data_IF_628260539345
#
_entry.id   IF_628260539345
#
_cell.length_a   1.000
_cell.length_b   1.000
_cell.length_c   1.000
_cell.angle_alpha   90.00
_cell.angle_beta   90.00
_cell.angle_gamma   90.00
#
_symmetry.space_group_name_H-M   'P 1'
#
loop_
_entity.id
_entity.type
_entity.pdbx_description
1 polymer ?
#
# COMPACT_ATOMS: atom_id res chain seq x y z
N UNK A 1 15.59 35.08 -18.84
CA UNK A 1 14.41 34.33 -18.61
C UNK A 1 13.14 35.01 -18.12
N UNK A 2 12.31 34.81 -18.59
CA UNK A 2 11.45 35.16 -17.60
C UNK A 2 11.15 35.43 -16.21
N UNK A 3 10.72 36.00 -15.59
CA UNK A 3 10.53 35.49 -14.10
C UNK A 3 9.13 34.68 -13.79
N UNK A 4 8.59 34.59 -14.62
CA UNK A 4 7.40 33.70 -14.43
C UNK A 4 7.90 32.05 -15.17
N UNK A 5 8.80 32.04 -15.89
CA UNK A 5 9.59 30.70 -15.82
C UNK A 5 10.25 29.88 -14.73
N UNK A 6 10.97 30.94 -14.57
CA UNK A 6 12.01 30.42 -13.45
C UNK A 6 11.16 30.19 -12.23
N UNK A 7 9.52 30.87 -11.43
CA UNK A 7 9.20 30.70 -10.96
C UNK A 7 8.43 28.89 -10.39
N UNK A 8 7.98 28.98 -12.09
CA UNK A 8 7.33 27.69 -12.55
C UNK A 8 8.51 26.40 -11.95
N UNK A 9 9.64 26.69 -12.88
CA UNK A 9 10.56 25.55 -12.53
C UNK A 9 10.95 25.22 -11.31
N UNK A 10 11.47 26.26 -10.70
CA UNK A 10 11.10 26.48 -9.05
C UNK A 10 10.21 26.02 -7.77
N UNK A 11 8.88 25.84 -8.57
CA UNK A 11 7.71 25.38 -7.90
C UNK A 11 8.22 23.70 -8.58
N UNK A 12 8.34 23.32 -9.70
CA UNK A 12 8.34 21.89 -9.61
C UNK A 12 9.13 21.10 -9.27
N UNK A 13 10.28 21.74 -9.03
CA UNK A 13 11.36 21.37 -8.13
C UNK A 13 10.95 20.88 -6.65
N UNK A 14 10.21 21.91 -6.40
CA UNK A 14 9.53 21.73 -4.70
C UNK A 14 8.38 20.45 -4.93
N UNK A 15 7.72 20.71 -5.42
CA UNK A 15 6.66 19.25 -6.20
C UNK A 15 7.67 18.08 -6.03
N UNK A 16 8.69 18.01 -6.94
CA UNK A 16 8.47 16.88 -7.00
C UNK A 16 9.75 16.36 -5.71
N UNK A 17 10.33 17.11 -5.18
CA UNK A 17 11.29 16.81 -3.94
C UNK A 17 10.39 16.39 -2.94
N UNK A 18 9.27 16.97 -2.53
CA UNK A 18 8.30 16.81 -1.29
C UNK A 18 7.41 15.30 -2.01
N UNK A 19 7.19 15.07 -3.22
CA UNK A 19 7.09 13.97 -3.28
C UNK A 19 7.82 12.56 -3.33
N UNK A 20 9.07 13.04 -3.57
CA UNK A 20 10.31 11.93 -3.39
C UNK A 20 10.57 11.76 -2.14
N UNK A 21 10.21 12.56 -1.10
CA UNK A 21 10.11 12.62 0.25
C UNK A 21 9.09 11.72 0.86
N UNK A 22 8.22 12.19 0.50
CA UNK A 22 6.71 11.82 0.71
C UNK A 22 6.66 10.27 0.60
N UNK A 23 7.47 9.67 -0.77
CA UNK A 23 6.95 7.82 -1.20
C UNK A 23 8.13 7.42 -0.42
N UNK A 24 9.41 7.97 -0.24
CA UNK A 24 10.29 7.14 0.64
C UNK A 24 9.95 7.30 2.36
N UNK A 25 9.54 7.63 2.44
CA UNK A 25 9.52 7.88 4.30
C UNK A 25 7.98 6.90 4.66
N UNK A 26 7.13 7.40 3.48
CA UNK A 26 5.61 5.97 3.36
C UNK A 26 5.78 4.50 2.85
N UNK A 27 6.70 4.42 2.09
CA UNK A 27 6.40 3.38 1.77
C UNK A 27 8.16 2.57 1.48
N UNK A 28 8.11 1.64 1.68
CA UNK A 28 9.10 0.38 1.31
C UNK A 28 9.82 0.73 -0.10
N UNK A 29 10.98 1.68 -0.25
CA UNK A 29 11.65 1.36 -1.42
C UNK A 29 11.81 0.53 -2.61
N UNK A 30 11.96 -0.69 -1.98
CA UNK A 30 11.43 -1.91 -2.79
C UNK A 30 10.56 -2.97 -2.90
N UNK A 31 9.37 -2.28 -2.43
CA UNK A 31 8.19 -2.53 -2.49
C UNK A 31 7.29 -2.57 -4.24
N UNK A 32 6.71 -3.52 -4.52
CA UNK A 32 5.75 -3.26 -5.65
C UNK A 32 4.20 -3.89 -5.74
N UNK A 33 3.36 -2.51 -6.11
CA UNK A 33 2.07 -3.02 -5.73
C UNK A 33 1.72 -3.03 -7.02
N UNK A 34 1.07 -4.12 -6.95
CA UNK A 34 0.14 -4.92 -8.55
C UNK A 34 -1.52 -4.79 -8.19
N UNK A 35 -2.34 -3.89 -9.15
CA UNK A 35 -3.38 -3.54 -8.68
C UNK A 35 -4.25 -5.26 -10.03
N UNK A 36 -5.19 -5.98 -9.25
CA UNK A 36 -5.51 -6.75 -10.02
C UNK A 36 -7.63 -6.56 -10.16
N UNK A 37 -7.87 -7.42 -11.07
CA UNK A 37 -9.35 -8.04 -10.90
C UNK A 37 -9.53 -9.52 -10.87
N UNK A 38 -10.75 -10.21 -10.45
CA UNK A 38 -10.91 -11.33 -10.15
C UNK A 38 -10.35 -11.67 -8.91
N UNK A 39 -10.09 -12.81 -7.69
CA UNK A 39 -10.36 -13.60 -6.64
C UNK A 39 -9.22 -14.27 -6.47
N UNK A 40 -8.20 -13.53 -5.83
CA UNK A 40 -7.10 -14.59 -5.71
C UNK A 40 -6.91 -14.98 -4.11
N UNK A 41 -7.17 -16.16 -4.06
CA UNK A 41 -7.33 -17.38 -3.23
C UNK A 41 -5.65 -17.05 -2.32
N UNK A 42 -5.51 -17.05 -0.90
CA UNK A 42 -4.63 -16.83 0.56
C UNK A 42 -3.60 -18.21 -0.59
N UNK A 43 -3.82 -19.28 -0.39
CA UNK A 43 -3.35 -20.33 -0.99
C UNK A 43 -2.69 -20.43 -2.33
N UNK A 44 -3.39 -19.74 -2.76
CA UNK A 44 -2.63 -19.56 -4.66
C UNK A 44 -1.77 -18.50 -4.76
N UNK A 45 -1.53 -17.24 -3.70
CA UNK A 45 -0.40 -16.16 -3.57
C UNK A 45 0.36 -17.08 -2.75
N UNK A 46 0.47 -17.96 -1.56
CA UNK A 46 1.24 -18.34 -0.78
C UNK A 46 2.40 -19.50 -1.69
N UNK A 47 1.47 -20.15 -2.62
CA UNK A 47 2.40 -20.99 -3.75
C UNK A 47 3.22 -19.95 -4.78
N UNK A 48 3.04 -18.81 -5.04
CA UNK A 48 3.89 -17.59 -6.00
C UNK A 48 4.73 -17.34 -5.12
N UNK A 49 4.73 -17.07 -3.82
CA UNK A 49 5.19 -16.38 -2.71
C UNK A 49 6.32 -17.33 -2.23
N UNK A 50 5.93 -18.99 -2.38
CA UNK A 50 7.64 -20.03 -2.30
C UNK A 50 8.26 -20.20 -3.22
N UNK A 51 7.53 -20.06 -4.78
CA UNK A 51 8.15 -19.77 -5.92
C UNK A 51 9.02 -18.72 -6.18
N UNK A 52 8.72 -17.93 -5.76
CA UNK A 52 9.73 -16.40 -6.02
C UNK A 52 10.35 -15.99 -5.00
N UNK A 53 10.64 -16.48 -4.31
CA UNK A 53 11.01 -16.42 -2.61
C UNK A 53 10.25 -14.86 -2.54
N UNK A 54 9.22 -14.66 -1.96
CA UNK A 54 8.44 -13.48 -1.68
C UNK A 54 8.60 -13.30 -0.14
N UNK A 55 9.38 -12.60 1.02
CA UNK A 55 9.67 -13.21 2.04
C UNK A 55 8.18 -12.38 2.88
N UNK A 56 8.24 -10.84 1.93
CA UNK A 56 7.03 -9.86 2.53
C UNK A 56 6.14 -9.84 1.91
N UNK A 57 5.09 -9.51 1.67
CA UNK A 57 3.66 -9.50 0.69
C UNK A 57 2.30 -9.40 2.01
N UNK A 58 1.61 -8.63 1.15
CA UNK A 58 0.08 -8.30 1.59
C UNK A 58 -0.34 -8.54 0.72
N UNK A 59 -1.57 -9.10 0.42
CA UNK A 59 -3.25 -9.07 -0.20
C UNK A 59 -3.59 -7.84 0.48
N UNK A 60 -4.49 -7.37 -0.47
CA UNK A 60 -5.85 -5.99 0.36
C UNK A 60 -6.86 -6.20 -0.59
N UNK A 61 -7.95 -5.77 0.13
CA UNK A 61 -8.84 -6.07 -1.09
C UNK A 61 -9.49 -4.51 0.18
N UNK A 62 -9.83 -3.55 -0.63
CA UNK A 62 -10.61 -1.89 -0.09
C UNK A 62 -11.69 -2.02 -0.75
N UNK A 63 -12.53 -1.02 0.28
CA UNK A 63 -14.11 -1.08 0.09
C UNK A 63 -14.26 0.56 0.64
N UNK A 64 -15.50 0.86 0.29
CA UNK A 64 -16.12 2.01 1.14
C UNK A 64 -16.91 1.09 1.97
N UNK A 65 -17.22 0.92 3.11
CA UNK A 65 -18.08 0.63 4.42
C UNK A 65 -18.41 1.81 5.27
N UNK A 66 -19.55 2.29 4.63
CA UNK A 66 -20.36 3.30 5.49
C UNK A 66 -19.56 4.52 4.75
N UNK A 67 -18.97 5.01 6.18
CA UNK A 67 -18.25 6.53 5.59
C UNK A 67 -16.96 6.26 6.37
N UNK A 68 -16.00 4.72 6.11
CA UNK A 68 -15.30 4.60 6.68
C UNK A 68 -14.56 3.98 5.36
N UNK A 69 -12.98 3.33 5.38
CA UNK A 69 -12.80 2.63 4.68
C UNK A 69 -12.56 1.63 4.95
N UNK A 70 -12.83 0.55 4.50
CA UNK A 70 -12.30 -1.30 5.16
C UNK A 70 -11.41 -1.57 4.28
N UNK A 71 -10.78 -2.34 4.72
CA UNK A 71 -9.34 -2.84 4.03
C UNK A 71 -9.32 -4.68 4.69
N UNK A 72 -9.84 -5.55 3.88
CA UNK A 72 -9.42 -6.86 4.58
C UNK A 72 -7.84 -6.82 4.17
N UNK A 73 -6.87 -7.69 5.00
CA UNK A 73 -5.89 -7.69 4.80
C UNK A 73 -5.23 -9.39 5.11
N UNK A 74 -3.86 -9.91 4.43
CA UNK A 74 -3.16 -11.35 4.68
C UNK A 74 -2.24 -10.51 5.95
N UNK A 75 -2.51 -9.37 6.38
CA UNK A 75 -0.93 -8.54 7.22
C UNK A 75 0.29 -8.35 6.55
N UNK A 76 1.51 -7.99 7.34
CA UNK A 76 2.60 -7.93 6.83
C UNK A 76 2.64 -6.16 6.00
N UNK A 77 1.68 -5.66 5.87
CA UNK A 77 1.37 -4.07 5.79
C UNK A 77 2.01 -3.22 6.02
N UNK A 78 2.70 -3.56 7.44
CA UNK A 78 3.33 -2.20 8.13
C UNK A 78 5.15 -2.51 7.66
N UNK A 79 5.12 -3.86 6.82
CA UNK A 79 6.72 -3.46 6.15
C UNK A 79 6.73 -3.36 4.89
N UNK A 80 5.57 -2.88 4.16
CA UNK A 80 5.72 -2.79 2.97
C UNK A 80 5.23 -1.06 2.75
N UNK A 81 4.33 -0.52 3.92
CA UNK A 81 3.80 1.34 4.13
C UNK A 81 4.10 1.55 5.47
N UNK A 82 4.30 2.52 5.78
CA UNK A 82 4.38 3.21 6.88
C UNK A 82 2.86 3.19 7.71
N UNK A 83 2.37 2.84 8.56
CA UNK A 83 1.14 2.31 9.35
C UNK A 83 1.86 2.77 11.07
N UNK A 84 0.96 4.35 10.97
CA UNK A 84 1.50 4.76 12.67
C UNK A 84 0.25 4.50 13.63
N UNK A 85 0.82 3.50 14.25
CA UNK A 85 0.51 2.26 15.05
C UNK A 85 0.46 3.27 16.49
N UNK A 86 -0.06 4.10 17.17
CA UNK A 86 -0.29 4.15 18.21
C UNK A 86 -0.71 4.04 19.49
N UNK A 87 -1.66 2.79 19.53
CA UNK A 87 -1.81 1.97 20.24
C UNK A 87 -1.98 0.49 20.01
N UNK A 88 -1.27 -0.86 20.86
CA UNK A 88 -1.47 -2.18 20.19
C UNK A 88 -0.68 -2.35 19.46
N UNK A 89 -1.48 -3.23 18.34
CA UNK A 89 -0.08 -3.65 17.25
C UNK A 89 -1.25 -3.95 16.18
N UNK A 90 -0.27 -4.77 14.84
CA UNK A 90 -0.94 -4.35 13.62
C UNK A 90 -1.19 -6.27 13.26
N UNK A 91 -2.00 -6.10 12.16
CA UNK A 91 -2.91 -7.71 12.03
C UNK A 91 -1.45 -8.57 11.16
N UNK A 92 -1.13 -9.48 12.07
CA UNK A 92 -0.28 -10.78 11.54
C UNK A 92 -0.76 -11.74 10.99
N UNK A 93 -1.59 -12.06 11.76
CA UNK A 93 -2.58 -13.84 11.96
C UNK A 93 -3.64 -13.17 11.25
N UNK A 94 -3.93 -14.04 9.91
CA UNK A 94 -5.32 -13.99 9.20
C UNK A 94 -6.63 -14.79 10.25
N UNK A 95 -6.47 -15.46 10.94
CA UNK A 95 -7.17 -16.59 11.65
C UNK A 95 -7.31 -16.09 12.53
N UNK A 96 -6.95 -15.03 13.23
CA UNK A 96 -7.62 -14.41 14.48
C UNK A 96 -9.05 -13.26 14.35
N UNK A 97 -9.91 -13.50 14.90
CA UNK A 97 -10.95 -12.36 14.59
C UNK A 97 -10.90 -10.83 15.41
N UNK A 98 -9.43 -10.34 14.93
CA UNK A 98 -9.44 -9.29 14.76
C UNK A 98 -9.65 -7.93 14.36
N UNK A 99 -9.49 -6.81 14.68
CA UNK A 99 -9.35 -5.63 13.89
C UNK A 99 -8.74 -4.45 13.99
N UNK A 100 -7.62 -3.83 12.84
CA UNK A 100 -7.07 -2.57 13.37
C UNK A 100 -8.31 -1.22 13.22
N UNK A 101 -7.97 0.09 13.71
CA UNK A 101 -8.73 0.32 12.95
C UNK A 101 -8.50 1.98 13.41
N UNK A 102 -8.41 2.86 12.49
CA UNK A 102 -8.41 4.25 12.65
C UNK A 102 -8.46 4.99 13.91
N UNK A 103 -7.83 5.86 14.41
CA UNK A 103 -8.58 6.69 15.68
C UNK A 103 -9.38 7.10 15.27
N UNK A 104 -9.87 7.98 14.26
CA UNK A 104 -11.59 8.72 13.12
C UNK A 104 -12.76 7.58 13.60
N UNK A 105 -12.08 6.04 13.43
CA UNK A 105 -13.04 5.13 13.44
C UNK A 105 -13.26 4.85 14.96
N UNK A 106 -12.38 4.93 16.14
CA UNK A 106 -12.47 4.45 17.60
C UNK A 106 -13.26 5.91 18.00
N UNK A 107 -12.94 6.84 17.47
CA UNK A 107 -14.06 8.12 18.14
C UNK A 107 -14.92 8.08 17.64
N UNK A 108 -15.83 7.59 16.58
CA UNK A 108 -16.86 7.63 15.90
C UNK A 108 -18.27 6.60 16.56
N UNK A 109 -17.61 5.37 16.98
CA UNK A 109 -17.65 4.02 17.51
C UNK A 109 -17.85 3.80 18.81
N UNK A 110 -16.59 4.48 19.72
CA UNK A 110 -16.29 4.09 21.37
C UNK A 110 -16.29 5.55 21.46
N UNK A 111 -16.20 6.78 21.07
CA UNK A 111 -15.93 7.70 21.33
C UNK A 111 -14.76 7.79 22.94
N UNK A 112 -13.63 7.44 22.60
CA UNK A 112 -12.39 7.29 23.03
C UNK A 112 -11.27 7.29 21.40
N UNK A 113 -10.06 7.59 21.97
CA UNK A 113 -8.89 7.76 21.20
C UNK A 113 -8.13 6.10 21.05
N UNK A 114 -8.59 5.60 22.65
CA UNK A 114 -8.26 3.93 22.20
C UNK A 114 -9.35 3.16 22.88
N UNK A 115 -9.36 2.34 21.62
CA UNK A 115 -10.83 1.39 21.68
C UNK A 115 -10.26 -0.21 21.69
N UNK A 116 -8.59 -0.08 22.17
CA UNK A 116 -8.07 -1.65 22.39
C UNK A 116 -8.92 -2.52 23.13
N UNK A 117 -9.23 -3.61 22.65
CA UNK A 117 -10.03 -4.66 23.47
C UNK A 117 -11.41 -4.19 23.40
N UNK A 118 -11.87 -3.24 22.75
CA UNK A 118 -13.33 -3.32 22.39
C UNK A 118 -13.80 -3.82 21.27
N UNK A 119 -14.37 -4.26 20.91
CA UNK A 119 -15.52 -5.08 20.16
C UNK A 119 -16.18 -4.39 19.22
N UNK A 120 -15.80 -4.58 17.29
CA UNK A 120 -16.10 -3.70 16.80
C UNK A 120 -16.85 -4.48 15.62
N UNK A 121 -18.41 -4.67 15.33
CA UNK A 121 -18.76 -5.15 14.13
C UNK A 121 -18.94 -4.64 12.65
N UNK A 122 -18.38 -5.83 12.19
CA UNK A 122 -17.99 -5.48 10.44
C UNK A 122 -18.86 -6.45 9.82
N UNK A 123 -19.62 -5.87 9.06
CA UNK A 123 -21.25 -7.15 8.75
C UNK A 123 -21.65 -7.49 9.89
N UNK A 124 -21.36 -9.05 9.66
CA UNK A 124 -22.15 -10.26 10.73
C UNK A 124 -20.76 -10.15 11.57
N UNK A 125 -19.88 -9.89 11.52
CA UNK A 125 -18.47 -10.90 12.27
C UNK A 125 -18.56 -9.45 13.23
N UNK A 126 -18.06 -10.15 14.66
CA UNK A 126 -17.33 -9.33 15.37
C UNK A 126 -15.94 -9.46 15.72
N UNK A 127 -14.77 -8.59 15.81
CA UNK A 127 -13.64 -8.35 15.70
C UNK A 127 -13.35 -7.39 16.99
N UNK A 128 -12.51 -8.03 17.87
CA UNK A 128 -11.74 -7.43 19.12
C UNK A 128 -10.79 -6.54 18.08
N UNK A 129 -10.68 -5.20 18.81
CA UNK A 129 -10.14 -4.18 18.28
C UNK A 129 -7.98 -4.42 19.23
N UNK A 130 -7.42 -4.55 18.15
CA UNK A 130 -6.24 -5.11 18.40
C UNK A 130 -5.02 -3.90 18.44
N UNK A 131 -5.34 -2.73 17.34
CA UNK A 131 -4.37 -1.46 17.57
C UNK A 131 -5.83 -0.36 17.23
N UNK A 132 -4.57 0.94 16.76
CA UNK A 132 -5.38 2.18 16.56
C UNK A 132 -4.46 2.09 15.77
N UNK A 133 -4.80 2.97 14.73
CA UNK A 133 -3.92 4.19 13.68
C UNK A 133 -4.16 5.32 13.69
N UNK A 134 -3.50 6.20 13.88
CA UNK A 134 -3.02 7.97 13.90
C UNK A 134 -3.58 8.28 12.92
N UNK A 135 -4.50 9.08 12.61
CA UNK A 135 -4.91 9.96 11.85
C UNK A 135 -6.05 9.57 10.48
N UNK A 136 -6.24 8.35 10.74
CA UNK A 136 -6.75 7.35 10.11
C UNK A 136 -8.57 7.18 10.10
N UNK A 137 -9.58 6.93 8.84
CA UNK A 137 -10.64 6.63 8.84
C UNK A 137 -10.60 5.45 8.36
N UNK A 138 -9.58 4.17 8.49
CA UNK A 138 -9.79 2.91 7.60
C UNK A 138 -9.77 1.97 9.20
N UNK A 139 -10.53 0.74 8.51
CA UNK A 139 -10.74 -0.42 9.25
C UNK A 139 -10.20 -1.80 8.36
N UNK A 140 -8.91 -1.88 9.15
CA UNK A 140 -8.57 -3.33 8.54
C UNK A 140 -8.73 -4.63 9.42
N UNK A 141 -9.09 -5.84 8.76
CA UNK A 141 -9.34 -6.60 8.83
C UNK A 141 -9.29 -7.85 8.45
N UNK A 142 -9.04 -9.70 9.12
CA UNK A 142 -8.07 -10.38 8.85
C UNK A 142 -8.50 -10.98 7.04
N UNK A 143 -7.72 -11.52 6.43
CA UNK A 143 -7.90 -12.48 5.16
C UNK A 143 -9.21 -13.26 5.12
N UNK A 144 -10.10 -13.23 4.53
CA UNK A 144 -11.29 -14.36 4.85
C UNK A 144 -11.76 -14.26 3.51
N UNK A 145 -11.70 -15.40 2.74
CA UNK A 145 -12.24 -15.61 0.83
C UNK A 145 -14.25 -15.39 1.12
N UNK A 146 -15.03 -15.76 2.41
CA UNK A 146 -16.03 -15.47 2.33
C UNK A 146 -16.66 -14.21 1.81
N UNK A 147 -15.69 -12.96 1.85
CA UNK A 147 -15.95 -12.28 1.66
C UNK A 147 -15.73 -11.56 0.00
N UNK A 148 -15.14 -12.91 -0.51
CA UNK A 148 -15.29 -12.72 -1.91
C UNK A 148 -15.99 -12.35 -2.96
N UNK A 149 -17.84 -12.54 -3.10
CA UNK A 149 -18.47 -12.07 -3.22
C UNK A 149 -19.05 -10.99 -3.16
N UNK A 150 -18.56 -9.88 -2.53
CA UNK A 150 -18.85 -8.55 -2.22
C UNK A 150 -18.02 -7.47 -3.23
N UNK A 151 -18.66 -6.25 -3.26
CA UNK A 151 -17.84 -5.58 -4.37
C UNK A 151 -16.80 -5.00 -3.87
N UNK A 152 -15.58 -4.93 -4.08
CA UNK A 152 -14.30 -4.71 -3.71
C UNK A 152 -13.82 -3.89 -4.69
N UNK A 153 -13.93 -2.37 -4.44
CA UNK A 153 -13.47 -1.23 -5.28
C UNK A 153 -12.15 -1.30 -6.28
N UNK A 154 -11.12 -2.14 -5.04
CA UNK A 154 -9.70 -1.93 -5.09
C UNK A 154 -9.29 -3.20 -4.86
N UNK A 155 -8.80 -4.02 -5.47
CA UNK A 155 -8.10 -5.55 -5.10
C UNK A 155 -6.25 -5.21 -5.50
N UNK A 156 -5.13 -5.72 -4.61
CA UNK A 156 -4.38 -5.31 -5.19
C UNK A 156 -3.18 -6.51 -4.01
N UNK A 157 -2.16 -6.99 -4.75
CA UNK A 157 -0.93 -7.60 -3.63
C UNK A 157 0.19 -6.86 -3.75
N UNK A 158 0.46 -6.88 -2.87
CA UNK A 158 2.03 -6.08 -2.27
C UNK A 158 3.45 -6.81 -1.94
N UNK A 159 4.21 -6.77 -2.45
CA UNK A 159 5.61 -7.59 -1.77
C UNK A 159 6.53 -6.64 -1.86
N UNK A 160 7.65 -6.80 -0.98
CA UNK A 160 8.88 -6.59 -1.29
C UNK A 160 10.06 -7.31 -1.92
N UNK A 161 10.80 -6.98 -2.87
CA UNK A 161 11.76 -7.20 -3.64
C UNK A 161 13.13 -7.01 -2.77
N UNK A 162 14.02 -7.75 -3.16
CA UNK A 162 15.24 -7.28 -2.23
C UNK A 162 16.37 -7.31 -3.37
N UNK A 163 15.92 -7.69 -4.87
CA UNK A 163 17.12 -7.19 -5.93
C UNK A 163 17.76 -5.75 -5.78
N UNK A 164 18.71 -5.98 -5.98
CA UNK A 164 19.33 -4.27 -6.10
C UNK A 164 19.45 -3.99 -7.38
N UNK A 165 19.59 -4.15 -8.42
CA UNK A 165 19.30 -4.13 -10.06
C UNK A 165 17.87 -4.09 -10.56
N UNK A 166 17.67 -3.03 -10.96
CA UNK A 166 16.28 -3.19 -11.78
C UNK A 166 15.98 -3.83 -12.60
N UNK A 167 16.89 -4.90 -13.48
CA UNK A 167 16.50 -5.53 -14.34
C UNK A 167 16.03 -6.68 -13.76
N UNK A 168 16.27 -7.56 -12.65
CA UNK A 168 16.08 -8.71 -11.79
C UNK A 168 14.66 -8.24 -11.17
N UNK A 169 14.53 -7.28 -10.72
CA UNK A 169 13.62 -6.65 -9.78
C UNK A 169 12.51 -6.29 -11.22
N UNK A 170 12.75 -5.92 -12.18
CA UNK A 170 11.41 -5.96 -13.72
C UNK A 170 11.40 -7.78 -13.93
N UNK A 171 11.84 -8.64 -14.22
CA UNK A 171 11.95 -10.12 -14.15
C UNK A 171 11.35 -10.63 -13.34
N UNK A 172 11.30 -10.42 -11.71
CA UNK A 172 10.59 -10.95 -10.94
C UNK A 172 9.34 -10.63 -10.55
N UNK A 173 8.85 -8.84 -10.91
CA UNK A 173 7.37 -8.51 -11.11
C UNK A 173 7.13 -9.57 -12.50
N UNK A 174 7.31 -9.49 -13.66
CA UNK A 174 7.14 -10.10 -14.83
C UNK A 174 6.26 -11.35 -14.39
N UNK A 175 7.52 -12.19 -13.77
CA UNK A 175 6.94 -13.67 -12.97
C UNK A 175 5.68 -13.57 -12.47
N UNK A 176 5.38 -12.76 -11.46
CA UNK A 176 4.56 -12.44 -10.57
C UNK A 176 3.16 -12.17 -11.44
N UNK A 177 3.25 -11.26 -12.08
CA UNK A 177 1.96 -10.90 -13.23
C UNK A 177 1.53 -12.00 -14.39
N UNK A 178 3.22 -12.98 -14.28
CA UNK A 178 2.55 -14.18 -15.55
C UNK A 178 1.89 -14.98 -14.86
N UNK A 179 1.89 -15.29 -13.33
CA UNK A 179 1.50 -16.30 -12.40
C UNK A 179 0.11 -15.79 -11.97
N UNK A 180 -0.59 -14.69 -11.76
CA UNK A 180 -1.27 -14.10 -11.50
C UNK A 180 -2.18 -13.92 -12.37
N UNK A 181 -2.01 -14.28 -14.14
CA UNK A 181 -2.74 -14.31 -14.99
C UNK A 181 -3.21 -15.49 -15.29
N UNK A 182 -1.71 -16.74 -15.28
CA UNK A 182 -2.40 -18.15 -15.27
C UNK A 182 -3.82 -18.46 -14.35
N UNK A 183 -3.75 -17.66 -13.14
CA UNK A 183 -4.76 -17.61 -12.44
C UNK A 183 -5.76 -16.97 -13.16
N UNK A 184 -6.13 -16.59 -14.04
CA UNK A 184 -7.36 -15.87 -14.53
C UNK A 184 -7.66 -14.38 -13.87
N UNK A 185 -6.32 -13.66 -13.71
CA UNK A 185 -6.23 -12.19 -12.89
C UNK A 185 -5.76 -11.45 -13.78
N UNK A 186 -6.68 -10.26 -13.70
CA UNK A 186 -6.61 -9.28 -14.94
C UNK A 186 -5.87 -8.53 -14.49
N UNK A 187 -4.47 -8.35 -14.51
CA UNK A 187 -3.59 -7.33 -13.63
C UNK A 187 -3.84 -5.75 -14.42
N UNK A 188 -4.13 -4.88 -13.66
CA UNK A 188 -5.03 -3.70 -14.18
C UNK A 188 -3.47 -2.27 -14.41
N UNK A 189 -2.71 -2.65 -12.94
CA UNK A 189 -1.66 -1.49 -12.75
C UNK A 189 -0.91 -2.14 -12.10
N UNK A 190 0.48 -1.97 -12.38
CA UNK A 190 1.88 -1.69 -11.55
C UNK A 190 2.69 -0.83 -10.85
N UNK A 191 2.40 -0.74 -9.81
CA UNK A 191 3.49 0.14 -8.87
C UNK A 191 4.77 -0.12 -8.45
N UNK A 192 6.11 0.22 -9.30
CA UNK A 192 7.83 -0.49 -8.42
C UNK A 192 7.72 1.09 -8.12
N UNK A 193 7.87 1.23 -6.33
CA UNK A 193 8.43 2.31 -6.03
C UNK A 193 9.20 2.84 -5.97
N UNK A 194 10.53 1.76 -6.36
CA UNK A 194 11.71 2.33 -6.35
C UNK A 194 11.87 2.97 -7.76
N UNK A 195 11.21 2.91 -8.97
CA UNK A 195 11.22 3.65 -10.05
C UNK A 195 10.18 4.92 -9.30
N UNK A 196 9.20 4.58 -8.89
CA UNK A 196 8.34 5.87 -8.44
C UNK A 196 9.52 7.29 -7.95
N UNK A 197 10.21 6.71 -6.79
CA UNK A 197 11.18 7.52 -5.90
C UNK A 197 11.94 7.99 -6.90
N UNK A 198 13.24 7.26 -7.64
CA UNK A 198 13.94 7.85 -8.48
C UNK A 198 13.76 8.46 -9.66
N UNK A 199 12.37 8.29 -9.84
CA UNK A 199 11.93 8.97 -11.20
C UNK A 199 12.04 10.58 -10.36
N UNK A 200 11.11 10.69 -9.75
CA UNK A 200 11.54 12.48 -8.89
C UNK A 200 12.72 12.94 -8.44
N UNK A 201 13.91 12.09 -8.51
CA UNK A 201 15.36 12.56 -8.63
C UNK A 201 15.51 13.13 -9.67
N UNK A 202 15.29 11.98 -10.63
CA UNK A 202 15.51 12.18 -11.97
C UNK A 202 15.03 13.51 -12.83
N UNK A 203 13.72 13.69 -12.56
CA UNK A 203 13.43 15.04 -13.24
C UNK A 203 13.72 16.16 -11.97
N UNK A 204 14.14 16.38 -10.63
CA UNK A 204 14.92 17.43 -10.35
C UNK A 204 16.08 17.30 -11.12
N UNK A 205 17.06 16.49 -11.32
CA UNK A 205 18.34 16.62 -12.05
C UNK A 205 18.01 17.28 -13.64
N UNK A 206 17.42 17.08 -14.14
CA UNK A 206 17.12 17.43 -14.95
C UNK A 206 16.18 19.11 -15.24
N UNK A 207 15.42 19.17 -14.40
CA UNK A 207 15.17 20.32 -14.27
C UNK A 207 16.32 21.42 -13.78
N UNK A 208 17.47 21.21 -12.90
CA UNK A 208 18.44 21.55 -12.44
C UNK A 208 19.43 22.07 -13.74
N UNK A 209 19.72 21.00 -14.54
CA UNK A 209 20.49 21.12 -15.84
C UNK A 209 19.63 22.22 -16.53
N UNK A 210 18.84 22.25 -16.74
CA UNK A 210 17.63 22.93 -17.76
C UNK A 210 18.06 24.35 -17.30
N UNK A 211 17.67 24.67 -16.02
CA UNK A 211 17.96 25.68 -15.05
C UNK A 211 19.29 26.13 -15.36
N UNK A 212 20.58 25.49 -15.31
CA UNK A 212 21.98 26.00 -15.91
C UNK A 212 22.11 26.63 -16.70
N UNK A 213 21.67 25.88 -18.09
CA UNK A 213 22.14 25.73 -19.55
C UNK A 213 21.21 27.23 -19.92
N UNK A 214 20.30 27.55 -19.09
CA UNK A 214 19.57 28.62 -19.75
C UNK A 214 20.30 29.86 -18.99
N UNK A 215 21.03 30.22 -17.63
CA UNK A 215 21.61 30.92 -17.55
C UNK A 215 22.83 31.10 -17.79
N UNK A 216 23.39 30.32 -18.63
CA UNK A 216 24.83 30.83 -19.43
C UNK A 216 24.16 30.82 -21.05
#
# INVERSE_FOLDING_TARGET
MGLRRIISLALIIVISFSSYMYLKEKYNPTAVEIRFRGDLRNEEFRKIKKMLYLNVYSINYSMKYRQHKLIMTTGMDTQIIDIPIIYGEFITDSERKVAVIGDKVSDFYFKTENAVGKKIKVFENEYEVIGIIKNSNVIYIPFDEKFFGLDWEKKIVRYVSYDKELFYLHLKVNKVVSQLSVLGLDVQDIVVYKEKIYGYINVIILLHYIYYSILL
#
